data_IF_564148703817
#
_entry.id   IF_564148703817
#
_cell.length_a   1.000
_cell.length_b   1.000
_cell.length_c   1.000
_cell.angle_alpha   90.00
_cell.angle_beta   90.00
_cell.angle_gamma   90.00
#
_symmetry.space_group_name_H-M   'P 1'
#
loop_
_entity.id
_entity.type
_entity.pdbx_description
1 polymer ?
#
# COMPACT_ATOMS: atom_id res chain seq x y z
N UNK A 1 3.94 0.27 -12.14
CA UNK A 1 4.59 1.66 -11.62
C UNK A 1 3.63 3.15 -11.35
N UNK A 2 3.36 3.56 -10.56
CA UNK A 2 2.90 4.56 -10.27
C UNK A 2 3.70 6.09 -11.15
N UNK A 3 5.08 6.32 -10.75
CA UNK A 3 5.66 7.40 -11.52
C UNK A 3 5.43 7.38 -13.13
N UNK A 4 5.25 6.05 -13.62
CA UNK A 4 4.56 5.96 -15.39
C UNK A 4 3.43 6.44 -15.66
N UNK A 5 2.45 6.60 -14.66
CA UNK A 5 1.10 6.67 -14.36
C UNK A 5 1.20 8.34 -13.83
N UNK A 6 2.59 8.90 -13.90
CA UNK A 6 2.21 10.51 -13.77
C UNK A 6 1.98 10.72 -12.13
N UNK A 7 2.17 9.95 -11.76
CA UNK A 7 1.75 10.27 -10.20
C UNK A 7 2.90 10.54 -9.28
N UNK A 8 2.88 12.21 -8.93
CA UNK A 8 4.26 12.14 -8.58
C UNK A 8 4.42 12.08 -6.52
N UNK A 9 5.64 11.76 -6.23
CA UNK A 9 5.25 11.19 -4.56
C UNK A 9 5.48 12.25 -3.72
N UNK A 10 4.27 12.82 -3.39
CA UNK A 10 4.23 13.84 -2.32
C UNK A 10 4.61 13.14 -1.07
N UNK A 11 4.92 12.31 -0.58
CA UNK A 11 5.01 11.62 0.84
C UNK A 11 5.06 10.19 0.89
N UNK A 12 6.47 9.88 1.43
CA UNK A 12 6.77 8.67 1.59
C UNK A 12 7.03 8.24 3.29
N UNK A 13 6.34 6.89 3.69
CA UNK A 13 6.61 6.73 5.32
C UNK A 13 6.75 5.40 5.31
N UNK A 14 7.60 4.69 6.51
CA UNK A 14 7.49 3.44 6.84
C UNK A 14 6.90 3.25 8.00
N UNK A 15 6.00 2.68 8.41
CA UNK A 15 5.51 2.65 9.71
C UNK A 15 5.63 1.21 10.06
N UNK A 16 6.04 1.34 11.90
CA UNK A 16 6.31 0.24 12.61
C UNK A 16 5.72 -1.14 12.20
N UNK A 17 6.37 -1.94 12.26
CA UNK A 17 5.68 -3.82 11.92
C UNK A 17 4.46 -3.56 12.95
N UNK A 18 3.16 -3.81 12.64
CA UNK A 18 2.12 -4.66 13.31
C UNK A 18 1.38 -5.24 12.54
N UNK A 19 0.44 -6.34 13.28
CA UNK A 19 -0.39 -7.31 12.67
C UNK A 19 -1.84 -6.29 11.88
N UNK A 20 -1.84 -6.54 10.49
CA UNK A 20 -2.93 -5.96 9.99
C UNK A 20 -3.30 -6.03 8.94
N UNK A 21 -4.67 -6.06 9.48
CA UNK A 21 -5.90 -6.89 8.29
C UNK A 21 -6.33 -5.87 6.98
N UNK A 22 -6.59 -6.66 6.05
CA UNK A 22 -7.00 -5.50 4.55
C UNK A 22 -8.07 -4.14 5.46
N UNK A 23 -9.28 -4.87 6.02
CA UNK A 23 -9.93 -4.38 6.74
C UNK A 23 -9.74 -3.13 7.80
N UNK A 24 -8.19 -2.97 8.34
CA UNK A 24 -7.78 -2.37 9.16
C UNK A 24 -6.77 -0.85 8.30
N UNK A 25 -6.58 -1.84 7.42
CA UNK A 25 -4.87 -1.14 6.18
C UNK A 25 -6.32 -0.08 5.19
N UNK A 26 -7.41 -0.98 4.82
CA UNK A 26 -8.34 0.29 3.84
C UNK A 26 -8.51 1.92 4.04
N UNK A 27 -9.03 2.35 5.64
CA UNK A 27 -9.68 3.10 6.38
C UNK A 27 -8.43 4.35 6.18
N UNK A 28 -7.41 3.99 6.37
CA UNK A 28 -6.24 4.52 7.42
C UNK A 28 -5.23 5.32 6.17
N UNK A 29 -5.79 5.03 4.55
CA UNK A 29 -5.61 4.85 3.38
C UNK A 29 -5.41 6.55 3.08
N UNK A 30 -7.13 6.37 3.30
CA UNK A 30 -8.31 7.54 2.67
C UNK A 30 -7.17 8.81 3.23
N UNK A 31 -7.25 8.39 4.77
CA UNK A 31 -7.23 9.69 5.43
C UNK A 31 -5.78 10.38 5.32
N UNK A 32 -4.74 9.35 4.67
CA UNK A 32 -3.48 9.69 4.54
C UNK A 32 -3.01 10.59 2.94
N UNK A 33 -4.01 10.29 2.51
CA UNK A 33 -4.44 10.59 0.97
C UNK A 33 -4.33 12.20 1.30
N UNK A 34 -5.68 12.16 1.77
CA UNK A 34 -6.65 13.55 2.56
C UNK A 34 -4.97 14.52 3.02
N UNK A 35 -4.93 13.92 4.42
CA UNK A 35 -3.59 14.93 4.94
C UNK A 35 -2.51 15.21 4.17
N UNK A 36 -1.95 14.22 2.96
CA UNK A 36 -1.14 14.75 2.24
C UNK A 36 -1.06 15.54 0.58
N UNK A 37 -2.54 16.07 0.48
CA UNK A 37 -3.24 16.60 -0.47
C UNK A 37 -3.04 15.88 -1.33
N UNK A 38 -2.73 14.52 -1.59
CA UNK A 38 -2.19 13.31 -2.37
C UNK A 38 -3.39 13.35 -3.59
N UNK A 39 -2.74 13.31 -4.64
CA UNK A 39 -4.08 13.00 -5.87
C UNK A 39 -3.94 11.24 -5.58
N UNK A 40 -3.56 10.62 -5.04
CA UNK A 40 -3.80 9.26 -5.02
C UNK A 40 -2.85 8.86 -3.48
N UNK A 41 -3.51 7.68 -2.86
CA UNK A 41 -2.49 6.77 -1.98
C UNK A 41 -2.41 5.79 -1.30
N UNK A 42 -1.08 4.84 -1.25
CA UNK A 42 -0.68 3.31 -1.80
C UNK A 42 -0.33 2.62 -0.32
N UNK A 43 -0.96 2.08 0.02
CA UNK A 43 -0.21 1.03 1.40
C UNK A 43 0.01 -0.49 1.20
N UNK A 44 1.20 -0.52 1.60
CA UNK A 44 1.44 -2.55 1.39
C UNK A 44 1.79 -2.64 3.12
N UNK A 45 1.21 -3.45 3.46
CA UNK A 45 1.57 -3.84 5.21
C UNK A 45 0.79 -5.40 5.08
N UNK A 46 0.83 -5.46 6.70
CA UNK A 46 -0.03 -6.96 7.23
C UNK A 46 0.97 -8.25 6.78
N UNK A 47 2.24 -8.28 6.45
CA UNK A 47 2.77 -9.43 6.25
C UNK A 47 2.21 -9.95 7.32
N UNK A 48 1.38 -11.03 6.94
CA UNK A 48 1.01 -12.21 7.63
C UNK A 48 0.20 -13.75 7.14
N UNK A 49 0.62 -14.82 7.93
CA UNK A 49 0.37 -15.78 7.11
C UNK A 49 0.67 -16.31 5.39
N UNK A 50 1.91 -15.25 4.99
CA UNK A 50 2.40 -15.00 3.89
C UNK A 50 1.11 -14.52 2.79
N UNK A 51 0.65 -13.34 3.08
CA UNK A 51 -0.18 -12.51 2.30
C UNK A 51 0.52 -10.77 2.46
N UNK A 52 0.28 -10.53 1.41
CA UNK A 52 0.59 -8.54 1.69
C UNK A 52 -0.84 -8.16 1.66
N UNK A 53 -1.02 -7.05 2.09
CA UNK A 53 -2.00 -6.06 1.85
C UNK A 53 -1.71 -4.98 1.16
N UNK A 54 -2.70 -4.39 -0.02
CA UNK A 54 -2.27 -3.41 -1.00
C UNK A 54 -4.02 -2.99 -0.69
N UNK A 55 -3.50 -1.22 -0.21
CA UNK A 55 -4.65 -0.82 -0.18
C UNK A 55 -4.84 0.64 -1.07
N UNK A 56 -5.13 1.10 -2.20
CA UNK A 56 -5.22 2.22 -2.97
C UNK A 56 -6.59 3.39 -3.08
N UNK A 57 -6.31 4.39 -2.03
CA UNK A 57 -6.86 5.37 -2.24
C UNK A 57 -6.66 6.36 -3.35
N UNK A 58 -8.42 6.57 -4.36
CA UNK A 58 -8.60 7.06 -5.23
C UNK A 58 -9.36 8.26 -5.18
N UNK A 59 -9.49 9.42 -5.78
CA UNK A 59 -11.05 10.64 -5.65
C UNK A 59 -12.27 9.60 -6.08
N UNK A 60 -12.07 8.65 -6.56
CA UNK A 60 -13.09 7.60 -7.02
C UNK A 60 -13.46 6.58 -6.26
N UNK A 61 -12.75 6.19 -4.97
CA UNK A 61 -12.89 5.42 -4.19
C UNK A 61 -11.74 4.62 -4.01
N UNK A 62 -11.82 3.73 -2.82
CA UNK A 62 -10.84 2.86 -2.11
C UNK A 62 -10.90 1.04 -2.41
N UNK A 63 -9.39 1.11 -2.94
CA UNK A 63 -9.28 -0.13 -3.34
C UNK A 63 -8.66 -1.06 -2.95
N UNK A 64 -9.24 -2.00 -2.11
CA UNK A 64 -7.76 -3.13 -1.51
C UNK A 64 -7.80 -4.44 -1.98
N UNK A 65 -6.25 -5.37 -1.91
CA UNK A 65 -6.23 -6.05 -2.37
C UNK A 65 -5.21 -6.76 -1.55
N UNK A 66 -5.82 -8.25 -1.21
CA UNK A 66 -4.85 -9.30 -0.51
C UNK A 66 -4.42 -9.86 -0.90
N UNK A 67 -2.75 -10.16 -1.12
CA UNK A 67 -2.20 -11.28 -2.19
C UNK A 67 -1.25 -12.25 -1.10
N UNK A 68 -1.46 -13.43 -2.05
CA UNK A 68 -0.32 -14.28 -1.21
C UNK A 68 1.29 -14.13 -1.49
N UNK A 69 2.23 -14.02 -0.61
CA UNK A 69 3.52 -13.52 -1.18
C UNK A 69 4.04 -14.73 -0.52
N UNK A 70 4.84 -15.19 -1.32
CA UNK A 70 5.94 -16.68 -0.75
C UNK A 70 7.37 -15.99 -1.41
N UNK A 71 7.73 -16.50 -0.59
CA UNK A 71 9.35 -15.90 -0.49
C UNK A 71 10.26 -17.09 -1.38
N UNK A 72 9.88 -18.04 -1.95
CA UNK A 72 10.40 -18.92 -2.68
C UNK A 72 11.50 -18.73 -3.84
N UNK A 73 12.57 -18.39 -3.66
CA UNK A 73 13.69 -18.58 -4.38
C UNK A 73 13.63 -17.84 -5.63
N UNK A 74 12.97 -16.48 -6.10
CA UNK A 74 12.85 -15.85 -7.23
C UNK A 74 12.61 -14.08 -6.62
N UNK A 75 13.40 -13.97 -5.69
CA UNK A 75 13.43 -12.62 -5.46
C UNK A 75 13.91 -11.83 -6.27
N UNK A 76 13.55 -10.53 -7.00
CA UNK A 76 14.00 -9.81 -7.38
C UNK A 76 15.17 -8.78 -7.26
N UNK A 77 16.58 -8.66 -6.95
CA UNK A 77 17.31 -8.07 -6.17
C UNK A 77 16.76 -6.73 -6.73
N UNK A 78 16.41 -5.80 -5.53
CA UNK A 78 15.87 -4.34 -5.87
C UNK A 78 17.04 -3.72 -5.12
N UNK A 79 17.36 -2.76 -6.40
CA UNK A 79 18.44 -1.75 -6.33
C UNK A 79 17.95 -0.61 -6.60
#
# INVERSE_FOLDING_TARGET
QLSRAGAPLLACEVVPSQEETLAQTAPGITERRANHFAGLALAVSGFENEHLNFALATPDGTFALRVRFSTTRYSLAIR
#
